data_IF_527935779492
#
_entry.id   IF_527935779492
#
_cell.length_a   1.000
_cell.length_b   1.000
_cell.length_c   1.000
_cell.angle_alpha   90.00
_cell.angle_beta   90.00
_cell.angle_gamma   90.00
#
_symmetry.space_group_name_H-M   'P 1'
#
loop_
_entity.id
_entity.type
_entity.pdbx_description
1 polymer ?
#
# COMPACT_ATOMS: atom_id res chain seq x y z
N UNK A 1 -2.12 13.67 8.09
CA UNK A 1 -2.02 12.29 8.37
C UNK A 1 -1.43 11.42 9.62
N UNK A 2 -2.15 11.09 10.12
CA UNK A 2 -2.07 10.76 11.87
C UNK A 2 -0.94 9.57 11.78
N UNK A 3 -0.07 9.80 12.68
CA UNK A 3 1.03 9.09 13.20
C UNK A 3 0.28 7.63 14.05
N UNK A 4 1.45 6.48 14.33
CA UNK A 4 1.54 5.67 15.28
C UNK A 4 1.08 6.20 16.66
N UNK A 5 1.89 7.28 16.90
CA UNK A 5 1.84 7.34 18.06
C UNK A 5 0.40 8.15 18.42
N UNK A 6 -0.47 9.03 17.30
CA UNK A 6 -1.49 9.19 17.75
C UNK A 6 -2.40 8.67 17.85
N UNK A 7 -2.05 7.11 17.26
CA UNK A 7 -3.28 5.64 17.69
C UNK A 7 -3.34 5.11 18.81
N UNK A 8 -1.74 5.34 19.70
CA UNK A 8 -1.30 4.80 20.78
C UNK A 8 -2.23 5.90 21.31
N UNK A 9 -1.75 6.87 21.40
CA UNK A 9 -2.29 7.74 22.27
C UNK A 9 -3.75 7.78 22.62
N UNK A 10 -4.92 7.88 21.86
CA UNK A 10 -6.03 7.56 21.87
C UNK A 10 -6.31 6.68 22.23
N UNK A 11 -5.28 5.35 22.03
CA UNK A 11 -5.92 4.26 22.85
C UNK A 11 -5.72 3.95 23.95
N UNK A 12 -4.17 4.34 24.77
CA UNK A 12 -4.56 4.98 26.12
C UNK A 12 -5.33 5.59 27.00
N UNK A 13 -5.08 7.10 26.42
CA UNK A 13 -6.60 7.64 26.53
C UNK A 13 -7.85 7.18 26.94
N UNK A 14 -8.47 6.09 26.10
CA UNK A 14 -9.69 5.77 26.12
C UNK A 14 -9.18 4.48 27.19
N UNK A 15 -8.96 3.77 26.99
CA UNK A 15 -8.37 2.39 28.26
C UNK A 15 -8.42 3.15 29.72
N UNK A 16 -7.77 4.40 29.83
CA UNK A 16 -7.69 5.11 30.98
C UNK A 16 -9.55 5.55 31.70
N UNK A 17 -10.36 5.63 30.77
CA UNK A 17 -11.69 5.70 30.88
C UNK A 17 -12.13 7.19 30.51
N UNK A 18 -11.40 7.65 29.54
CA UNK A 18 -11.42 9.24 29.52
C UNK A 18 -12.82 8.86 27.73
N UNK A 19 -13.53 10.00 28.16
CA UNK A 19 -14.57 10.12 27.34
C UNK A 19 -14.42 10.58 25.68
N UNK A 20 -14.90 10.33 24.60
CA UNK A 20 -14.44 10.53 23.33
C UNK A 20 -14.60 12.18 23.66
N UNK A 21 -15.46 12.81 23.70
CA UNK A 21 -15.02 14.26 23.91
C UNK A 21 -13.92 14.84 24.71
N UNK A 22 -13.66 13.86 25.47
CA UNK A 22 -12.51 14.91 26.67
C UNK A 22 -11.20 14.26 25.66
N UNK A 23 -11.07 13.08 25.15
CA UNK A 23 -9.84 12.51 24.25
C UNK A 23 -10.28 13.60 22.79
N UNK A 24 -10.92 14.05 22.59
CA UNK A 24 -10.94 15.35 21.48
C UNK A 24 -10.27 16.91 21.88
N UNK A 25 -10.49 16.83 23.04
CA UNK A 25 -9.75 18.08 23.25
C UNK A 25 -8.44 17.85 23.90
N UNK A 26 -7.96 16.87 24.24
CA UNK A 26 -6.55 16.72 24.74
C UNK A 26 -6.16 16.48 23.55
N UNK A 27 -6.53 15.80 22.75
CA UNK A 27 -5.36 15.27 21.12
C UNK A 27 -5.59 16.39 20.01
N UNK A 28 -6.47 17.16 20.35
CA UNK A 28 -7.31 17.96 19.59
C UNK A 28 -7.75 17.70 18.26
N UNK A 29 -7.40 16.05 18.17
CA UNK A 29 -8.32 15.62 16.84
C UNK A 29 -9.89 15.53 17.08
N UNK A 30 -10.52 15.51 15.70
CA UNK A 30 -12.11 15.57 15.56
C UNK A 30 -12.50 14.35 16.17
N UNK A 31 -13.53 14.09 16.86
CA UNK A 31 -14.56 13.26 17.28
C UNK A 31 -14.78 12.27 16.29
N UNK A 32 -14.87 12.35 14.85
CA UNK A 32 -15.39 11.45 13.88
C UNK A 32 -14.45 10.80 13.59
N UNK A 33 -13.02 11.14 13.61
CA UNK A 33 -11.11 10.45 13.95
C UNK A 33 -11.05 9.45 15.02
N UNK A 34 -11.48 10.26 16.13
CA UNK A 34 -11.18 9.55 17.28
C UNK A 34 -12.28 8.16 17.24
N UNK A 35 -13.69 8.42 17.26
CA UNK A 35 -14.22 6.97 17.23
C UNK A 35 -13.68 5.78 15.75
N UNK A 36 -13.13 6.57 14.92
CA UNK A 36 -13.06 5.64 13.83
C UNK A 36 -11.56 4.89 14.18
N UNK A 37 -10.95 5.30 14.91
CA UNK A 37 -9.42 5.09 15.62
C UNK A 37 -9.72 3.87 16.24
N UNK A 38 -10.63 4.31 17.81
CA UNK A 38 -11.44 3.17 18.86
C UNK A 38 -11.87 2.32 17.91
N UNK A 39 -12.60 2.00 16.72
CA UNK A 39 -13.36 1.17 16.29
C UNK A 39 -12.13 0.31 15.10
N UNK A 40 -11.34 1.08 14.82
CA UNK A 40 -9.93 0.09 13.80
C UNK A 40 -9.04 -0.50 14.82
N UNK A 41 -9.21 -1.84 15.39
CA UNK A 41 -8.51 -2.26 16.31
C UNK A 41 -6.85 -2.69 15.91
N UNK A 42 -6.88 -2.22 14.45
CA UNK A 42 -5.26 -2.28 13.74
C UNK A 42 -4.81 -0.20 13.67
N UNK A 43 -3.79 -0.22 14.22
CA UNK A 43 -3.24 1.32 13.06
C UNK A 43 -3.50 1.29 11.89
N UNK A 44 -4.31 1.88 11.03
CA UNK A 44 -4.14 1.91 9.73
C UNK A 44 -2.50 2.29 9.11
N UNK A 45 -2.19 1.83 8.81
CA UNK A 45 -0.83 1.91 8.17
C UNK A 45 -1.16 2.75 6.76
N UNK A 46 -1.15 3.86 6.48
CA UNK A 46 -0.97 4.04 5.02
C UNK A 46 -0.36 2.85 4.17
N UNK A 47 -1.44 2.00 3.60
CA UNK A 47 -1.02 0.59 3.03
C UNK A 47 -0.74 1.19 1.53
N UNK A 48 0.87 1.80 1.34
CA UNK A 48 0.96 1.85 -0.07
C UNK A 48 0.26 0.98 -0.85
N UNK A 49 -0.61 1.66 -1.71
CA UNK A 49 -1.80 1.01 -2.54
C UNK A 49 -0.59 0.33 -3.29
N UNK A 50 -0.51 -1.13 -3.55
CA UNK A 50 0.13 -1.96 -3.98
C UNK A 50 -0.42 -1.98 -5.76
N UNK A 51 0.44 -1.39 -6.57
CA UNK A 51 0.48 -0.64 -7.52
C UNK A 51 -0.86 -2.37 -8.08
N UNK A 52 -2.01 -2.24 -8.53
CA UNK A 52 -2.60 -3.32 -8.66
C UNK A 52 -2.01 -4.14 -10.17
N UNK A 53 -1.22 -5.65 -9.87
CA UNK A 53 -0.90 -5.92 -10.95
C UNK A 53 -1.48 -5.76 -12.25
N UNK A 54 -1.04 -4.96 -12.76
CA UNK A 54 -1.97 -4.67 -14.70
C UNK A 54 -1.70 -5.97 -15.10
N UNK A 55 -2.33 -5.78 -16.44
CA UNK A 55 -1.73 -7.18 -17.49
C UNK A 55 -0.58 -7.55 -17.51
N UNK A 56 0.79 -7.18 -16.67
CA UNK A 56 2.22 -7.81 -16.70
C UNK A 56 1.82 -8.51 -16.01
N UNK A 57 1.03 -9.23 -14.79
CA UNK A 57 0.94 -9.66 -13.71
C UNK A 57 1.10 -11.27 -14.70
N UNK A 58 0.40 -11.54 -15.53
CA UNK A 58 0.77 -12.53 -16.27
C UNK A 58 2.14 -13.40 -17.15
N UNK A 59 3.05 -11.84 -17.09
CA UNK A 59 4.55 -12.25 -17.71
C UNK A 59 5.62 -11.98 -16.70
N UNK A 60 5.23 -11.38 -15.26
CA UNK A 60 6.19 -10.73 -14.56
C UNK A 60 7.08 -12.20 -14.22
N UNK A 61 6.44 -12.96 -14.15
CA UNK A 61 6.98 -14.75 -13.75
C UNK A 61 8.17 -14.87 -14.57
N UNK A 62 7.91 -14.57 -16.06
CA UNK A 62 8.52 -15.07 -17.48
C UNK A 62 9.65 -13.64 -17.65
N UNK A 63 9.40 -12.20 -17.22
CA UNK A 63 10.42 -11.20 -17.34
C UNK A 63 11.46 -11.99 -16.30
N UNK A 64 10.90 -12.21 -14.84
CA UNK A 64 11.97 -12.54 -13.37
C UNK A 64 12.65 -13.62 -13.99
N UNK A 65 12.46 -14.59 -14.58
CA UNK A 65 13.14 -15.41 -14.99
C UNK A 65 14.09 -15.22 -16.13
N UNK A 66 13.81 -14.42 -17.08
CA UNK A 66 14.47 -14.46 -17.89
C UNK A 66 15.71 -13.69 -17.60
N UNK A 67 15.48 -12.33 -16.85
CA UNK A 67 16.34 -11.78 -15.79
C UNK A 67 17.17 -12.29 -15.59
N UNK A 68 17.01 -13.55 -14.79
CA UNK A 68 17.83 -14.65 -14.14
C UNK A 68 18.64 -15.09 -14.83
N UNK A 69 18.36 -16.00 -16.03
CA UNK A 69 19.31 -16.49 -17.09
C UNK A 69 19.62 -15.96 -17.47
N UNK A 70 19.41 -14.90 -18.40
CA UNK A 70 20.80 -13.75 -18.65
C UNK A 70 20.14 -12.72 -18.63
N UNK A 71 20.78 -11.51 -18.14
CA UNK A 71 20.93 -9.39 -17.71
C UNK A 71 20.53 -9.14 -19.54
N UNK A 72 19.45 -9.17 -19.90
CA UNK A 72 18.29 -9.15 -21.66
C UNK A 72 18.09 -7.95 -20.92
N UNK A 73 18.04 -7.13 -22.07
CA UNK A 73 17.81 -5.19 -22.04
C UNK A 73 16.57 -5.52 -22.28
N UNK A 74 15.50 -5.24 -21.18
CA UNK A 74 14.12 -5.06 -21.43
C UNK A 74 12.87 -4.95 -22.34
N UNK A 75 13.97 -4.47 -23.76
CA UNK A 75 12.89 -4.23 -25.16
C UNK A 75 13.34 -5.60 -25.70
N UNK A 76 14.39 -6.91 -25.21
CA UNK A 76 13.77 -8.05 -25.91
C UNK A 76 12.75 -8.74 -25.12
N UNK A 77 13.37 -8.54 -23.82
CA UNK A 77 11.82 -9.15 -23.37
C UNK A 77 10.42 -8.20 -23.78
N UNK A 78 10.53 -7.40 -23.74
CA UNK A 78 9.08 -6.95 -24.67
C UNK A 78 8.63 -7.08 -25.80
N UNK A 79 9.67 -7.51 -26.68
CA UNK A 79 9.25 -8.39 -28.01
C UNK A 79 8.76 -9.73 -27.43
N UNK A 80 9.45 -10.32 -27.40
CA UNK A 80 9.10 -11.88 -26.62
C UNK A 80 7.46 -11.75 -25.96
N UNK A 81 7.73 -11.02 -24.88
CA UNK A 81 5.92 -10.77 -24.40
C UNK A 81 4.88 -10.33 -25.40
N UNK A 82 5.19 -9.55 -26.37
CA UNK A 82 4.29 -8.87 -27.41
C UNK A 82 3.98 -9.80 -28.37
N UNK A 83 5.57 -11.38 -28.66
CA UNK A 83 4.95 -11.95 -29.40
C UNK A 83 3.70 -13.35 -29.12
N UNK A 84 4.10 -12.93 -27.28
CA UNK A 84 2.79 -14.16 -26.41
C UNK A 84 1.31 -13.19 -26.40
N UNK A 85 1.15 -12.24 -27.28
CA UNK A 85 0.09 -11.68 -26.88
C UNK A 85 -0.09 -10.24 -26.05
N UNK A 86 1.16 -10.11 -25.48
CA UNK A 86 0.95 -9.04 -24.65
C UNK A 86 0.39 -7.33 -25.35
N UNK A 87 -0.03 -6.56 -24.85
CA UNK A 87 -1.24 -5.48 -25.16
C UNK A 87 -0.57 -4.63 -24.32
N UNK A 88 0.56 -4.44 -23.34
CA UNK A 88 0.64 -3.39 -22.65
C UNK A 88 1.36 -2.47 -23.03
N UNK A 89 2.14 -1.27 -22.12
CA UNK A 89 2.94 -0.37 -23.02
C UNK A 89 4.48 -0.91 -22.33
N UNK A 90 5.88 -0.68 -23.22
CA UNK A 90 7.05 -0.99 -23.07
C UNK A 90 7.59 -0.44 -20.96
N UNK A 91 6.75 0.78 -20.76
CA UNK A 91 7.53 1.64 -19.92
C UNK A 91 6.98 0.66 -18.34
N UNK A 92 5.83 -0.32 -18.69
CA UNK A 92 5.39 -1.26 -17.38
C UNK A 92 6.39 -2.43 -17.70
N UNK A 93 7.95 -3.29 -18.51
CA UNK A 93 8.49 -3.75 -18.66
C UNK A 93 9.70 -2.89 -17.85
N UNK A 94 9.65 -2.19 -18.26
CA UNK A 94 11.03 -1.36 -17.41
C UNK A 94 11.13 -0.85 -16.01
N UNK A 95 9.88 -0.19 -15.37
CA UNK A 95 9.59 0.05 -14.38
C UNK A 95 9.69 -1.24 -13.25
#
# INVERSE_FOLDING_TARGET
MLKMEDFLVIRDLHHQGLNISQIARETRFNRRTIRRRLEAEVPSMPQKRARKPGKLADYTEYIQRRITDYPLRATRIYREIQEMGYTGKYTIVKD
#
